data_IF_369429716679
#
_entry.id   IF_369429716679
#
_cell.length_a   1.000
_cell.length_b   1.000
_cell.length_c   1.000
_cell.angle_alpha   90.00
_cell.angle_beta   90.00
_cell.angle_gamma   90.00
#
_symmetry.space_group_name_H-M   'P 1'
#
loop_
_entity.id
_entity.type
_entity.pdbx_description
1 polymer ?
#
# COMPACT_ATOMS: atom_id res chain seq x y z
N UNK A 1 30.80 -37.15 -34.67
CA UNK A 1 31.75 -36.16 -33.64
C UNK A 1 32.48 -35.16 -33.98
N UNK A 2 31.55 -33.81 -33.29
CA UNK A 2 31.89 -32.83 -33.51
C UNK A 2 31.07 -32.02 -32.54
N UNK A 3 31.40 -32.00 -31.10
CA UNK A 3 30.40 -30.80 -30.21
C UNK A 3 31.23 -29.66 -30.91
N UNK A 4 30.64 -28.74 -31.20
CA UNK A 4 30.68 -27.34 -31.22
C UNK A 4 31.00 -26.68 -30.31
N UNK A 5 32.45 -25.72 -30.18
CA UNK A 5 33.13 -24.55 -29.57
C UNK A 5 32.31 -23.88 -28.54
N UNK A 6 30.64 -23.70 -29.05
CA UNK A 6 30.02 -22.80 -28.63
C UNK A 6 29.51 -23.48 -27.26
N UNK A 7 29.32 -25.26 -26.75
CA UNK A 7 28.87 -25.69 -26.02
C UNK A 7 29.80 -24.92 -24.53
N UNK A 8 30.95 -25.05 -25.01
CA UNK A 8 32.01 -24.97 -23.93
C UNK A 8 32.04 -23.19 -22.65
N UNK A 9 31.47 -21.95 -23.78
CA UNK A 9 31.64 -21.06 -23.61
C UNK A 9 29.87 -21.00 -22.76
N UNK A 10 28.91 -21.55 -22.74
CA UNK A 10 28.19 -21.47 -22.04
C UNK A 10 28.30 -22.17 -20.87
N UNK A 11 28.97 -23.42 -20.77
CA UNK A 11 29.17 -24.00 -19.15
C UNK A 11 30.79 -22.97 -18.29
N UNK A 12 30.95 -22.21 -18.77
CA UNK A 12 32.15 -21.42 -18.55
C UNK A 12 31.35 -20.16 -18.08
N UNK A 13 30.71 -19.87 -18.48
CA UNK A 13 29.43 -18.46 -18.69
C UNK A 13 28.55 -18.84 -16.74
N UNK A 14 27.92 -20.30 -17.07
CA UNK A 14 27.32 -20.49 -16.11
C UNK A 14 28.30 -20.96 -14.66
N UNK A 15 29.32 -21.51 -14.94
CA UNK A 15 30.17 -21.75 -13.71
C UNK A 15 31.01 -20.37 -13.33
N UNK A 16 30.89 -19.74 -14.11
CA UNK A 16 31.22 -18.12 -13.49
C UNK A 16 30.15 -17.83 -12.44
N UNK A 17 29.05 -17.52 -12.99
CA UNK A 17 27.90 -17.38 -12.48
C UNK A 17 27.99 -17.87 -11.25
N UNK A 18 27.56 -19.40 -11.42
CA UNK A 18 27.63 -20.28 -9.78
C UNK A 18 28.44 -19.57 -9.01
N UNK A 19 29.82 -19.65 -9.02
CA UNK A 19 31.19 -18.96 -8.20
C UNK A 19 30.70 -17.53 -7.81
N UNK A 20 30.16 -17.13 -8.55
CA UNK A 20 29.99 -15.44 -7.93
C UNK A 20 28.95 -15.69 -6.77
N UNK A 21 27.49 -16.54 -7.24
CA UNK A 21 27.01 -16.53 -6.17
C UNK A 21 27.37 -17.18 -4.96
N UNK A 22 28.45 -18.16 -5.25
CA UNK A 22 28.81 -18.96 -4.22
C UNK A 22 29.97 -18.15 -3.17
N UNK A 23 30.82 -17.48 -3.50
CA UNK A 23 30.89 -15.65 -3.21
C UNK A 23 30.09 -14.84 -2.51
N UNK A 24 29.54 -14.96 -3.15
CA UNK A 24 28.29 -13.95 -2.48
C UNK A 24 27.85 -14.89 -1.00
N UNK A 25 27.81 -16.50 -1.10
CA UNK A 25 26.77 -16.89 -0.30
C UNK A 25 27.68 -17.11 1.06
N UNK A 26 28.87 -17.02 0.43
CA UNK A 26 30.31 -17.13 1.74
C UNK A 26 30.30 -15.66 2.24
N UNK A 27 30.56 -14.32 1.87
CA UNK A 27 30.21 -13.40 2.57
C UNK A 27 28.77 -13.54 3.10
N UNK A 28 27.78 -13.51 2.49
CA UNK A 28 26.22 -13.00 3.66
C UNK A 28 26.62 -15.12 4.88
N UNK A 29 27.89 -15.11 4.88
CA UNK A 29 28.00 -16.22 6.10
C UNK A 29 28.41 -16.07 7.05
N UNK A 30 28.82 -14.72 7.20
CA UNK A 30 30.18 -14.34 8.37
C UNK A 30 29.93 -13.41 9.23
N UNK A 31 28.06 -12.93 9.47
CA UNK A 31 27.24 -11.79 10.27
C UNK A 31 26.76 -12.66 11.08
N UNK A 32 27.21 -12.93 12.31
CA UNK A 32 26.21 -13.54 13.12
C UNK A 32 25.52 -12.48 14.54
N UNK A 33 24.03 -12.05 13.72
CA UNK A 33 23.21 -11.52 14.77
C UNK A 33 22.18 -10.80 14.11
N UNK A 34 22.40 -10.13 13.42
CA UNK A 34 21.30 -9.56 12.66
C UNK A 34 20.04 -9.37 11.55
N UNK A 35 19.93 -10.65 11.22
CA UNK A 35 19.31 -11.07 9.94
C UNK A 35 17.80 -10.80 10.16
N UNK A 36 17.22 -10.48 11.47
CA UNK A 36 15.89 -10.48 11.90
C UNK A 36 15.19 -9.36 10.84
N UNK A 37 15.98 -8.34 10.82
CA UNK A 37 16.26 -6.69 10.34
C UNK A 37 16.02 -6.53 8.78
N UNK A 38 16.88 -6.70 8.17
CA UNK A 38 17.57 -6.85 7.05
C UNK A 38 16.05 -6.51 5.87
N UNK A 39 15.28 -7.15 5.90
CA UNK A 39 14.48 -7.24 5.53
C UNK A 39 13.35 -6.44 5.56
N UNK A 40 13.37 -5.74 6.79
CA UNK A 40 12.41 -4.12 7.13
C UNK A 40 13.62 -3.06 6.58
N UNK A 41 14.93 -3.29 6.38
CA UNK A 41 15.78 -2.01 5.96
C UNK A 41 15.78 -2.22 4.44
N UNK A 42 16.06 -3.24 3.91
CA UNK A 42 15.62 -3.65 2.07
C UNK A 42 14.45 -3.05 1.56
N UNK A 43 13.42 -3.30 2.69
CA UNK A 43 11.79 -2.56 2.29
C UNK A 43 11.97 -1.27 2.88
N UNK A 44 12.53 -0.55 4.07
CA UNK A 44 12.62 0.84 3.74
C UNK A 44 13.48 1.38 2.82
N UNK A 45 14.52 0.74 2.03
CA UNK A 45 15.38 1.57 0.92
C UNK A 45 14.78 1.45 -0.20
N UNK A 46 13.71 1.03 -0.19
CA UNK A 46 12.58 0.95 -1.37
C UNK A 46 11.67 1.30 -1.50
N UNK A 47 11.26 1.80 -2.54
CA UNK A 47 10.09 2.70 -3.39
C UNK A 47 10.93 3.56 -3.98
N UNK A 48 9.70 4.61 -4.18
CA UNK A 48 9.92 5.77 -5.18
C UNK A 48 10.69 6.75 -4.87
N UNK A 49 10.43 7.15 -3.65
CA UNK A 49 11.49 7.89 -2.65
C UNK A 49 11.59 8.00 -1.50
N UNK A 50 13.39 8.36 -0.80
CA UNK A 50 14.01 7.71 0.22
C UNK A 50 13.60 7.98 1.61
N UNK A 51 14.08 6.94 2.25
CA UNK A 51 13.88 7.17 3.69
C UNK A 51 14.81 8.32 4.26
N UNK A 52 14.35 9.28 5.21
CA UNK A 52 15.38 10.10 5.53
C UNK A 52 15.44 10.40 6.67
N UNK A 53 16.00 11.55 7.99
CA UNK A 53 15.75 11.57 8.97
C UNK A 53 14.69 12.69 8.53
N UNK A 54 14.31 12.79 9.83
CA UNK A 54 12.80 13.92 9.83
C UNK A 54 13.27 15.50 9.47
N UNK A 55 14.25 15.95 10.04
CA UNK A 55 14.95 17.40 9.58
C UNK A 55 15.64 17.47 8.31
N UNK A 56 15.42 16.71 7.95
CA UNK A 56 16.29 16.69 6.21
C UNK A 56 15.97 15.66 5.30
N UNK A 57 14.71 15.76 5.05
CA UNK A 57 13.83 14.82 3.97
C UNK A 57 12.92 15.26 2.95
N UNK A 58 14.24 15.77 1.90
CA UNK A 58 13.82 16.66 1.01
C UNK A 58 12.92 15.52 -0.19
N UNK A 59 12.25 15.65 -0.92
CA UNK A 59 11.77 14.77 -2.01
C UNK A 59 11.61 13.29 -1.35
N UNK A 60 11.30 12.97 0.06
CA UNK A 60 11.31 11.93 0.63
C UNK A 60 10.52 11.39 1.53
N UNK A 61 10.52 10.58 2.46
CA UNK A 61 9.82 10.09 3.54
C UNK A 61 10.67 9.75 4.86
N UNK A 62 10.01 9.92 6.29
CA UNK A 62 10.20 9.92 7.68
C UNK A 62 9.63 9.33 8.37
N UNK A 63 10.17 8.76 9.53
CA UNK A 63 9.45 8.66 11.10
C UNK A 63 9.75 10.05 11.82
N UNK A 64 8.49 11.14 11.65
CA UNK A 64 8.62 11.94 13.13
C UNK A 64 8.53 11.80 14.61
N UNK A 65 8.92 12.30 14.96
CA UNK A 65 8.29 11.94 16.62
C UNK A 65 7.08 12.11 16.91
N UNK A 66 6.62 10.60 17.98
CA UNK A 66 5.40 10.63 18.95
C UNK A 66 5.18 11.68 19.28
N UNK A 67 6.09 12.36 19.90
CA UNK A 67 4.89 13.87 20.82
C UNK A 67 4.84 14.96 19.91
N UNK A 68 4.97 14.86 18.60
CA UNK A 68 4.76 15.81 17.92
C UNK A 68 3.00 15.89 17.70
N UNK A 69 2.27 14.88 18.49
CA UNK A 69 0.77 14.46 18.16
C UNK A 69 0.43 14.39 19.48
N UNK A 70 -0.64 15.48 19.69
CA UNK A 70 -1.67 15.29 21.20
C UNK A 70 -3.09 14.29 20.83
N UNK A 71 -2.72 12.97 21.72
CA UNK A 71 -3.69 12.17 21.59
C UNK A 71 -4.54 12.26 23.31
N UNK A 72 -5.50 11.39 23.30
CA UNK A 72 -6.62 11.62 24.34
C UNK A 72 -5.74 10.93 25.35
N UNK A 73 -5.23 11.60 26.69
CA UNK A 73 -5.07 11.29 27.93
C UNK A 73 -5.54 10.49 28.87
N UNK A 74 -4.79 9.93 29.66
CA UNK A 74 -5.49 8.87 30.64
C UNK A 74 -6.74 8.80 31.55
N UNK A 75 -7.06 9.99 31.89
CA UNK A 75 -8.51 10.32 31.92
C UNK A 75 -9.46 11.71 31.31
N UNK A 76 -8.75 11.09 29.96
CA UNK A 76 -9.59 12.15 28.84
C UNK A 76 -11.01 12.42 28.83
N UNK A 77 -11.71 11.35 29.45
CA UNK A 77 -13.36 11.69 29.53
C UNK A 77 -13.83 12.56 30.41
N UNK A 78 -13.13 12.62 31.53
CA UNK A 78 -13.53 13.77 32.35
C UNK A 78 -12.55 15.14 31.97
N UNK A 79 -11.73 14.81 32.30
CA UNK A 79 -10.69 15.82 31.98
C UNK A 79 -10.58 16.95 30.49
N UNK A 80 -10.76 16.19 29.83
CA UNK A 80 -10.30 16.58 28.21
C UNK A 80 -9.18 16.89 27.87
N UNK A 81 -8.45 16.64 28.95
CA UNK A 81 -6.51 16.69 28.50
C UNK A 81 -5.86 15.40 27.52
N UNK A 82 -5.44 16.52 26.36
CA UNK A 82 -5.07 15.74 25.87
C UNK A 82 -3.15 15.76 26.32
N UNK A 83 -2.38 14.32 26.01
CA UNK A 83 -0.76 14.29 25.97
C UNK A 83 -0.55 14.18 24.88
N UNK A 84 1.23 14.62 24.19
CA UNK A 84 1.83 13.82 23.59
C UNK A 84 2.00 11.84 23.65
N UNK A 85 1.79 11.88 22.89
CA UNK A 85 1.76 10.06 22.04
C UNK A 85 2.26 9.31 22.42
N UNK A 86 3.75 9.73 22.66
CA UNK A 86 4.81 9.40 22.76
C UNK A 86 5.23 8.12 21.01
N UNK A 87 5.48 6.65 21.83
CA UNK A 87 5.75 5.44 21.22
C UNK A 87 4.89 4.82 20.15
N UNK A 88 4.81 4.54 18.67
CA UNK A 88 4.04 3.80 17.74
C UNK A 88 4.03 3.13 18.55
N UNK A 89 2.42 2.12 18.40
CA UNK A 89 2.05 0.53 18.22
C UNK A 89 3.04 -0.37 17.23
N UNK A 90 3.08 0.38 16.04
CA UNK A 90 3.39 -0.42 15.07
C UNK A 90 4.80 0.66 14.35
N UNK A 91 5.87 -0.47 13.78
CA UNK A 91 7.33 0.02 13.30
C UNK A 91 6.92 0.37 12.08
N UNK A 92 7.22 1.62 11.62
CA UNK A 92 7.60 2.52 9.81
C UNK A 92 8.29 1.56 9.28
N UNK A 93 7.52 0.78 8.49
CA UNK A 93 8.01 0.04 6.97
C UNK A 93 8.07 0.41 5.76
N UNK A 94 7.40 1.02 5.27
CA UNK A 94 7.87 2.16 4.11
C UNK A 94 6.71 2.58 3.38
N UNK A 95 7.15 3.38 2.62
CA UNK A 95 6.11 4.69 1.79
C UNK A 95 6.52 4.29 0.78
N UNK A 96 5.27 4.74 -0.15
CA UNK A 96 4.71 4.28 -1.52
C UNK A 96 4.66 5.62 -2.62
N UNK A 97 4.71 7.03 -2.91
CA UNK A 97 4.79 7.29 -3.92
C UNK A 97 4.27 7.08 -5.65
N UNK A 98 3.08 6.67 -5.80
CA UNK A 98 2.75 5.60 -6.73
C UNK A 98 1.60 6.74 -7.70
N UNK A 99 1.55 6.39 -9.06
CA UNK A 99 0.64 7.01 -9.94
C UNK A 99 -0.11 6.23 -10.85
N UNK A 100 -1.62 6.26 -11.71
CA UNK A 100 -2.28 5.28 -11.62
C UNK A 100 -2.54 5.72 -13.25
N UNK A 101 -3.26 5.42 -14.34
CA UNK A 101 -4.36 5.99 -15.14
C UNK A 101 -5.84 5.96 -14.58
N UNK A 102 -5.93 4.63 -13.60
CA UNK A 102 -7.24 4.82 -12.72
C UNK A 102 -6.55 4.45 -11.41
N UNK A 103 -7.23 4.99 -10.53
CA UNK A 103 -7.65 4.44 -8.85
C UNK A 103 -6.84 3.39 -8.50
N UNK A 104 -6.09 3.49 -7.78
CA UNK A 104 -5.38 2.28 -7.44
C UNK A 104 -5.49 1.84 -6.22
N UNK A 105 -6.32 0.44 -6.10
CA UNK A 105 -6.95 -0.36 -4.95
C UNK A 105 -6.17 -1.54 -4.81
N UNK A 106 -5.54 -1.95 -3.16
CA UNK A 106 -5.60 -2.97 -3.39
C UNK A 106 -4.01 -3.44 -3.33
N UNK A 107 -3.21 -2.24 -2.98
CA UNK A 107 -1.89 -2.03 -3.59
C UNK A 107 -0.83 -3.46 -2.60
N UNK A 108 -1.04 -3.89 -1.53
CA UNK A 108 -0.82 -5.09 -1.05
C UNK A 108 -1.40 -6.34 -1.94
N UNK A 109 -2.40 -6.67 -2.28
CA UNK A 109 -2.86 -7.85 -3.46
C UNK A 109 -1.76 -7.77 -4.54
N UNK A 110 -1.44 -6.21 -5.05
CA UNK A 110 -0.96 -5.99 -6.31
C UNK A 110 0.28 -7.33 -6.29
N UNK A 111 0.02 -7.81 -7.59
CA UNK A 111 1.41 -8.76 -8.01
C UNK A 111 3.15 -8.44 -7.47
N UNK A 112 2.76 -7.04 -7.88
CA UNK A 112 4.28 -5.74 -8.08
C UNK A 112 4.70 -5.81 -6.70
N UNK A 113 3.72 -5.79 -5.91
CA UNK A 113 3.61 -5.41 -4.21
C UNK A 113 4.90 -5.60 -3.68
N UNK A 114 6.37 -4.40 -2.91
CA UNK A 114 7.12 -5.22 -2.68
C UNK A 114 7.16 -5.45 -1.14
N UNK A 115 6.03 -5.18 -0.74
CA UNK A 115 5.93 -5.50 0.81
C UNK A 115 5.26 -6.62 0.74
N UNK A 116 4.64 -7.10 -0.24
CA UNK A 116 3.75 -8.78 0.05
C UNK A 116 5.27 -9.77 -0.81
N UNK A 117 6.03 -9.02 -1.47
CA UNK A 117 7.23 -9.90 -1.41
C UNK A 117 8.12 -10.32 -0.65
N UNK A 118 8.34 -8.94 -0.18
CA UNK A 118 9.03 -9.34 0.98
C UNK A 118 8.22 -10.01 2.50
N UNK A 119 7.54 -9.85 2.12
CA UNK A 119 6.79 -10.91 3.56
C UNK A 119 6.74 -12.61 2.83
N UNK A 120 6.70 -12.56 1.89
CA UNK A 120 6.87 -13.88 1.16
C UNK A 120 8.25 -15.23 1.01
N UNK A 121 9.39 -13.81 0.29
CA UNK A 121 10.47 -14.70 0.09
C UNK A 121 11.65 -14.16 1.12
N UNK A 122 11.81 -13.27 2.17
CA UNK A 122 12.91 -12.66 2.92
C UNK A 122 12.29 -13.00 4.57
N UNK A 123 10.83 -13.99 5.27
CA UNK A 123 10.52 -13.09 6.65
C UNK A 123 11.48 -14.80 7.09
N UNK A 124 12.25 -14.64 8.37
CA UNK A 124 12.58 -15.43 9.05
C UNK A 124 11.33 -16.44 9.34
N UNK A 125 12.04 -17.74 9.34
CA UNK A 125 11.22 -19.08 9.71
C UNK A 125 10.81 -18.69 11.05
N UNK A 126 9.27 -19.11 11.47
CA UNK A 126 8.78 -18.56 12.47
C UNK A 126 7.84 -17.05 13.12
N UNK A 127 8.79 -16.48 12.10
CA UNK A 127 8.03 -15.34 11.97
C UNK A 127 6.85 -15.11 11.38
N UNK A 128 5.96 -13.95 12.48
CA UNK A 128 4.59 -13.63 11.76
C UNK A 128 3.80 -12.20 11.78
N UNK A 129 4.69 -11.41 11.26
CA UNK A 129 4.94 -10.21 11.04
C UNK A 129 3.38 -9.93 10.42
N UNK A 130 3.02 -8.74 11.07
CA UNK A 130 1.40 -7.95 10.42
C UNK A 130 1.50 -6.73 10.12
N UNK A 131 1.14 -6.39 8.66
CA UNK A 131 1.58 -5.16 8.10
C UNK A 131 -0.03 -4.59 7.78
N UNK A 132 0.40 -3.09 8.95
CA UNK A 132 -0.96 -2.10 8.48
C UNK A 132 -0.42 -1.10 7.00
N UNK A 133 -1.66 -1.08 5.98
CA UNK A 133 -1.20 -0.45 4.88
C UNK A 133 -2.57 0.80 4.82
N UNK A 134 -1.61 2.14 4.68
CA UNK A 134 -2.64 3.14 4.62
C UNK A 134 -2.59 3.83 3.47
N UNK A 135 -3.62 3.76 2.34
CA UNK A 135 -3.28 4.29 0.95
C UNK A 135 -4.52 5.52 0.91
N UNK A 136 -3.76 6.41 0.62
CA UNK A 136 -4.23 7.83 0.44
C UNK A 136 -4.30 8.06 -0.62
N UNK A 137 -5.44 7.80 -1.36
CA UNK A 137 -5.95 8.11 -2.79
C UNK A 137 -6.43 9.16 -3.27
N UNK A 138 -5.47 10.02 -4.61
CA UNK A 138 -5.89 11.03 -4.37
C UNK A 138 -5.64 11.17 -5.99
N UNK A 139 -7.62 11.00 -6.57
CA UNK A 139 -8.32 11.12 -7.66
C UNK A 139 -7.49 12.78 -8.41
N UNK A 140 -7.21 12.34 -9.30
CA UNK A 140 -6.80 13.76 -10.26
C UNK A 140 -6.90 12.98 -11.71
N UNK A 141 -6.41 14.02 -12.83
CA UNK A 141 -6.12 13.59 -14.10
C UNK A 141 -5.08 11.92 -14.43
N UNK A 142 -4.07 12.55 -13.63
CA UNK A 142 -4.02 11.21 -12.97
C UNK A 142 -3.81 10.64 -11.92
N UNK A 143 -4.13 9.07 -11.47
CA UNK A 143 -4.52 9.23 -10.23
C UNK A 143 -3.01 9.28 -9.31
N UNK A 144 -3.34 9.84 -7.86
CA UNK A 144 -1.94 9.72 -7.00
C UNK A 144 -2.23 8.63 -6.13
N UNK A 145 -1.32 7.99 -5.39
CA UNK A 145 -1.43 7.30 -4.43
C UNK A 145 -0.12 7.76 -3.37
N UNK A 146 -0.48 7.90 -2.23
CA UNK A 146 0.24 8.37 -0.98
C UNK A 146 0.50 6.67 0.18
N UNK A 147 0.95 5.64 -0.13
CA UNK A 147 0.81 4.54 0.50
C UNK A 147 1.92 4.28 2.04
N UNK A 148 1.39 4.67 2.94
CA UNK A 148 2.29 4.55 4.33
C UNK A 148 2.01 3.41 4.68
N UNK A 149 3.42 2.34 5.01
CA UNK A 149 2.95 1.02 5.52
C UNK A 149 3.92 1.09 6.88
N UNK A 150 3.08 -0.24 7.65
CA UNK A 150 3.56 0.00 9.36
C UNK A 150 3.62 -1.47 9.67
N UNK A 151 4.25 -1.91 10.88
CA UNK A 151 4.54 -3.79 10.63
C UNK A 151 4.33 -3.81 12.12
N UNK A 152 3.74 -4.74 12.76
CA UNK A 152 4.17 -5.36 14.03
C UNK A 152 5.28 -6.92 13.76
N UNK A 153 5.74 -6.72 15.02
CA UNK A 153 6.66 -7.99 14.53
C UNK A 153 6.26 -9.05 15.41
N UNK A 154 5.83 -8.32 16.86
CA UNK A 154 4.76 -9.32 17.28
C UNK A 154 3.70 -9.29 17.24
N UNK A 155 2.65 -10.71 17.96
CA UNK A 155 1.59 -10.60 18.01
C UNK A 155 0.44 -9.66 18.45
N UNK A 156 -0.68 -8.94 17.69
CA UNK A 156 -1.60 -8.00 18.28
C UNK A 156 -2.06 -8.77 19.17
N UNK A 157 -2.06 -7.65 20.50
CA UNK A 157 -2.85 -8.53 21.53
C UNK A 157 -4.27 -8.79 21.67
N UNK A 158 -4.54 -9.91 22.07
CA UNK A 158 -5.87 -10.51 21.64
C UNK A 158 -6.89 -9.33 22.96
N UNK A 159 -8.42 -9.26 22.56
CA UNK A 159 -9.12 -7.74 23.20
C UNK A 159 -8.48 -6.59 22.99
N UNK A 160 -7.52 -6.39 22.74
CA UNK A 160 -6.27 -4.75 22.35
C UNK A 160 -7.89 -4.26 21.21
N UNK A 161 -7.80 -3.11 21.13
CA UNK A 161 -8.61 -1.91 20.62
C UNK A 161 -7.88 -2.07 19.07
N UNK A 162 -7.10 -2.74 18.54
CA UNK A 162 -6.36 -3.15 17.78
C UNK A 162 -7.19 -4.66 16.92
N UNK A 163 -7.26 -5.51 17.44
CA UNK A 163 -7.71 -6.66 17.58
C UNK A 163 -9.28 -6.50 17.56
N UNK A 164 -9.37 -5.59 18.04
CA UNK A 164 -11.07 -5.25 17.86
C UNK A 164 -11.26 -4.40 16.85
N UNK A 165 -10.40 -3.85 16.39
CA UNK A 165 -10.16 -2.87 14.72
C UNK A 165 -10.29 -4.10 13.78
N UNK A 166 -9.24 -5.16 13.91
CA UNK A 166 -9.33 -6.20 12.81
C UNK A 166 -10.75 -7.00 12.90
N UNK A 167 -11.44 -7.31 14.01
CA UNK A 167 -12.21 -8.26 14.31
C UNK A 167 -13.94 -7.67 13.98
N UNK A 168 -13.79 -6.32 13.93
CA UNK A 168 -14.82 -5.34 13.97
C UNK A 168 -15.43 -5.83 12.56
N UNK A 169 -16.82 -4.80 11.93
CA UNK A 169 -17.43 -4.23 10.91
C UNK A 169 -17.29 -2.90 10.54
N UNK A 170 -17.03 -2.41 9.39
CA UNK A 170 -16.68 -1.23 8.43
C UNK A 170 -17.74 -0.10 9.63
N UNK A 171 -18.88 -0.54 9.73
CA UNK A 171 -19.47 0.44 10.93
C UNK A 171 -18.64 0.77 11.70
N UNK A 172 -18.18 0.21 12.83
CA UNK A 172 -16.55 -0.20 14.09
C UNK A 172 -15.94 0.55 13.11
N UNK A 173 -14.90 0.16 12.46
CA UNK A 173 -13.61 0.41 11.66
C UNK A 173 -14.45 2.08 11.43
N UNK A 174 -14.98 2.90 10.27
CA UNK A 174 -15.49 4.14 10.20
C UNK A 174 -15.96 4.83 11.04
N UNK A 175 -15.99 4.28 12.39
CA UNK A 175 -16.54 5.04 13.68
C UNK A 175 -15.42 5.83 14.07
N UNK A 176 -14.05 5.24 13.90
CA UNK A 176 -13.00 4.69 15.23
C UNK A 176 -11.46 5.47 14.17
N UNK A 177 -11.56 4.72 12.89
CA UNK A 177 -10.42 5.38 12.45
C UNK A 177 -10.18 6.79 12.43
N UNK A 178 -9.02 7.17 12.92
CA UNK A 178 -8.60 8.66 13.28
C UNK A 178 -7.68 8.88 12.54
N UNK A 179 -7.67 10.19 11.55
CA UNK A 179 -5.82 10.83 11.37
C UNK A 179 -5.61 11.97 11.74
N UNK A 180 -4.41 12.51 12.09
CA UNK A 180 -3.55 13.45 12.55
C UNK A 180 -3.15 14.14 11.41
N UNK A 181 -2.93 15.15 10.48
CA UNK A 181 -2.09 15.83 9.98
C UNK A 181 -1.54 17.16 10.74
N UNK A 182 -0.45 17.54 10.14
CA UNK A 182 0.11 18.53 10.95
C UNK A 182 0.77 18.92 9.42
N UNK A 183 0.89 20.04 9.02
CA UNK A 183 1.50 20.92 8.22
C UNK A 183 3.09 21.66 8.68
N UNK A 184 4.09 20.81 8.70
CA UNK A 184 5.39 21.25 9.24
C UNK A 184 5.68 22.47 8.95
N UNK A 185 5.89 21.82 7.28
CA UNK A 185 6.49 23.33 6.21
C UNK A 185 5.36 23.22 5.36
N UNK A 186 5.29 24.57 4.82
CA UNK A 186 3.71 24.48 3.79
C UNK A 186 3.69 26.18 3.79
N UNK A 187 3.03 26.63 2.70
CA UNK A 187 2.28 28.02 2.07
C UNK A 187 1.27 28.37 3.31
N UNK A 188 0.91 29.28 4.12
CA UNK A 188 -0.37 29.88 5.11
C UNK A 188 -1.49 29.25 4.18
N UNK A 189 -1.98 29.59 3.47
CA UNK A 189 -2.86 29.16 2.51
C UNK A 189 -3.11 27.86 2.95
N UNK A 190 -2.51 26.85 2.54
CA UNK A 190 -2.53 25.59 2.96
C UNK A 190 -3.07 25.11 3.80
N UNK A 191 -2.23 25.90 5.10
CA UNK A 191 -2.57 25.73 6.68
C UNK A 191 -3.63 26.08 7.20
N UNK A 192 -4.09 26.73 6.69
CA UNK A 192 -5.35 27.68 6.54
C UNK A 192 -7.00 26.62 6.38
N UNK A 193 -6.80 25.97 4.70
CA UNK A 193 -7.70 25.74 4.30
C UNK A 193 -7.75 23.74 5.28
N UNK A 194 -6.36 23.21 5.33
CA UNK A 194 -6.18 22.29 6.43
C UNK A 194 -6.74 22.67 7.81
N UNK A 195 -7.07 23.54 8.54
CA UNK A 195 -7.57 24.39 9.74
C UNK A 195 -6.15 24.06 10.71
N UNK A 196 -6.76 24.34 11.82
CA UNK A 196 -5.64 24.58 13.08
C UNK A 196 -5.38 23.36 13.62
N UNK A 197 -6.57 22.53 13.49
CA UNK A 197 -6.65 21.22 13.96
C UNK A 197 -6.66 19.89 12.93
N UNK A 198 -6.05 19.58 12.10
CA UNK A 198 -6.57 18.64 11.24
C UNK A 198 -6.77 17.10 11.42
N UNK A 199 -7.23 16.97 12.79
CA UNK A 199 -7.67 15.82 12.88
C UNK A 199 -9.31 15.57 12.63
N UNK A 200 -9.04 14.03 11.82
CA UNK A 200 -10.56 13.55 11.44
C UNK A 200 -10.75 12.51 11.80
N UNK A 201 -11.90 11.69 11.99
CA UNK A 201 -12.42 10.35 11.56
C UNK A 201 -12.63 9.37 10.51
N UNK A 202 -11.58 9.34 9.87
CA UNK A 202 -11.46 8.93 8.33
C UNK A 202 -12.55 9.05 7.46
N UNK A 203 -13.08 7.63 8.26
CA UNK A 203 -14.57 6.68 7.87
C UNK A 203 -15.33 7.66 7.85
N UNK A 204 -16.11 8.83 8.85
CA UNK A 204 -16.46 9.52 8.71
C UNK A 204 -16.30 10.85 7.84
N UNK A 205 -15.25 11.19 6.91
CA UNK A 205 -14.99 12.22 6.51
C UNK A 205 -14.81 11.61 5.15
N UNK A 206 -14.45 10.75 4.77
CA UNK A 206 -14.04 10.27 3.30
C UNK A 206 -14.75 8.40 3.30
N UNK A 207 -15.02 8.27 1.84
CA UNK A 207 -14.94 6.72 2.47
C UNK A 207 -13.86 5.78 2.07
N UNK A 208 -14.12 4.95 2.98
CA UNK A 208 -12.53 3.84 3.32
C UNK A 208 -13.37 2.77 2.93
N UNK A 209 -12.41 1.90 2.43
CA UNK A 209 -12.28 0.26 1.94
C UNK A 209 -11.38 -0.35 2.75
N UNK A 210 -11.71 -1.67 3.60
CA UNK A 210 -10.69 -2.22 4.29
C UNK A 210 -10.31 -3.58 3.88
N UNK A 211 -9.48 -3.92 3.38
CA UNK A 211 -9.05 -5.29 2.73
C UNK A 211 -7.92 -6.18 3.82
N UNK A 212 -8.70 -7.02 4.28
CA UNK A 212 -8.29 -7.76 5.59
C UNK A 212 -7.15 -9.49 4.97
N UNK A 213 -6.22 -9.56 5.17
CA UNK A 213 -5.75 -10.99 4.82
C UNK A 213 -4.83 -11.42 6.20
N UNK A 214 -4.50 -12.97 5.66
CA UNK A 214 -3.93 -13.06 7.08
C UNK A 214 -2.82 -12.99 7.71
N UNK A 215 -2.14 -11.61 7.32
CA UNK A 215 -1.14 -11.18 8.00
C UNK A 215 -0.99 -9.88 7.46
N UNK A 216 -1.98 -9.18 7.19
CA UNK A 216 -1.97 -7.84 6.82
C UNK A 216 -3.67 -7.18 6.79
N UNK A 217 -3.58 -6.18 6.52
CA UNK A 217 -4.95 -4.83 6.81
C UNK A 217 -4.28 -4.16 5.60
N UNK A 218 -5.14 -3.20 4.55
CA UNK A 218 -4.75 -2.44 3.92
C UNK A 218 -6.22 -1.79 4.38
N UNK A 219 -5.93 -0.54 4.56
CA UNK A 219 -7.08 0.61 4.28
C UNK A 219 -6.90 1.85 3.02
N UNK A 220 -8.12 1.67 1.88
CA UNK A 220 -7.80 2.45 0.53
C UNK A 220 -8.84 3.42 1.01
N UNK A 221 -8.10 4.70 1.63
CA UNK A 221 -8.63 6.04 1.71
C UNK A 221 -9.13 7.10 0.65
N UNK A 222 -10.13 6.61 0.29
CA UNK A 222 -10.51 7.43 -0.81
C UNK A 222 -11.25 8.79 -0.81
N UNK A 223 -10.27 10.15 -1.08
CA UNK A 223 -10.20 11.45 -1.08
C UNK A 223 -11.17 12.38 -1.60
N UNK A 224 -11.50 11.27 -2.75
CA UNK A 224 -12.04 12.01 -3.64
C UNK A 224 -13.49 11.72 -3.79
N UNK A 225 -13.92 10.99 -2.62
CA UNK A 225 -15.25 10.67 -2.31
C UNK A 225 -15.70 11.71 -1.61
N UNK A 226 -15.35 12.87 -1.02
CA UNK A 226 -15.86 14.18 0.00
C UNK A 226 -15.33 15.44 -1.22
N UNK A 227 -16.24 16.06 -1.65
CA UNK A 227 -15.90 17.33 -2.15
C UNK A 227 -15.13 18.12 -1.32
N UNK A 228 -15.29 18.18 -0.19
CA UNK A 228 -14.36 18.94 0.47
C UNK A 228 -12.68 18.91 1.26
N UNK A 229 -12.96 17.20 1.34
CA UNK A 229 -11.83 16.42 1.15
C UNK A 229 -10.70 16.29 0.00
N UNK A 230 -11.31 16.51 -1.19
CA UNK A 230 -10.97 16.51 -2.47
C UNK A 230 -10.34 17.85 -2.88
N UNK A 231 -10.95 18.73 -2.62
CA UNK A 231 -10.59 20.34 -3.08
C UNK A 231 -9.80 20.62 -1.93
N UNK A 232 -9.42 20.56 -0.56
CA UNK A 232 -8.49 20.99 0.59
C UNK A 232 -7.08 20.02 -0.16
N UNK A 233 -7.12 18.54 -0.25
CA UNK A 233 -6.29 18.04 -0.60
C UNK A 233 -5.07 18.07 -2.07
N UNK A 234 -6.27 19.11 -3.11
CA UNK A 234 -6.00 19.34 -4.18
C UNK A 234 -5.40 20.98 -4.52
N UNK A 235 -5.25 21.85 -3.04
CA UNK A 235 -5.00 22.87 -2.97
C UNK A 235 -3.47 22.45 -2.45
N UNK A 236 -3.57 21.27 -1.56
CA UNK A 236 -1.92 21.17 -0.88
C UNK A 236 -1.40 20.55 -1.80
N UNK A 237 -2.21 19.77 -2.91
CA UNK A 237 -1.09 18.70 -4.25
C UNK A 237 -0.25 20.23 -4.61
N UNK A 238 -1.14 21.15 -5.05
CA UNK A 238 -0.88 22.18 -5.93
C UNK A 238 0.95 22.97 -4.95
N UNK A 239 0.98 22.22 -4.17
CA UNK A 239 2.13 22.93 -3.46
C UNK A 239 3.06 21.77 -2.57
N UNK A 240 2.97 21.04 -3.37
CA UNK A 240 3.52 19.29 -2.88
C UNK A 240 5.08 19.01 -2.93
N UNK A 241 5.51 20.15 -3.57
CA UNK A 241 6.89 20.21 -3.92
C UNK A 241 7.85 21.11 -3.00
N UNK A 242 6.87 21.92 -1.91
CA UNK A 242 7.31 23.16 -0.88
C UNK A 242 6.64 22.76 0.69
N UNK A 243 5.71 21.23 0.63
CA UNK A 243 4.79 20.49 1.44
C UNK A 243 5.53 19.71 2.03
N UNK A 244 5.65 19.86 3.84
CA UNK A 244 6.01 18.73 4.90
C UNK A 244 4.76 18.65 5.26
N UNK A 245 4.38 17.46 5.63
CA UNK A 245 3.34 16.81 6.41
C UNK A 245 3.48 15.92 7.20
N UNK A 246 3.57 15.69 8.29
CA UNK A 246 3.21 14.73 8.84
C UNK A 246 1.81 13.83 9.58
N UNK A 247 1.26 12.89 8.94
CA UNK A 247 0.30 11.94 9.22
C UNK A 247 0.53 10.99 10.12
N UNK A 248 -0.17 11.12 11.47
CA UNK A 248 -0.59 9.91 12.00
C UNK A 248 -1.75 8.95 12.23
N UNK A 249 -1.96 7.81 12.06
CA UNK A 249 -2.75 6.72 12.12
C UNK A 249 -3.39 6.73 13.74
N UNK A 250 -4.39 6.35 13.91
CA UNK A 250 -5.10 5.62 15.40
C UNK A 250 -5.97 5.14 15.57
N UNK A 251 -6.74 4.36 16.33
CA UNK A 251 -7.86 4.41 16.50
C UNK A 251 -8.40 4.95 17.65
N UNK A 252 -9.30 5.71 17.58
CA UNK A 252 -9.77 6.95 18.76
C UNK A 252 -10.82 5.89 19.76
N UNK A 253 -9.92 6.38 20.92
CA UNK A 253 -10.35 5.86 21.95
C UNK A 253 -11.80 6.34 22.95
N UNK A 254 -12.84 5.66 22.81
CA UNK A 254 -13.80 5.99 23.43
C UNK A 254 -14.65 5.95 24.77
N UNK A 255 -13.83 4.24 25.50
CA UNK A 255 -14.09 4.24 26.51
C UNK A 255 -12.73 4.11 27.38
N UNK A 256 -13.04 4.54 28.73
CA UNK A 256 -12.00 4.43 29.53
C UNK A 256 -10.47 3.06 29.81
N UNK A 257 -11.10 1.68 29.39
CA UNK A 257 -10.22 1.50 29.55
C UNK A 257 -9.45 1.13 28.06
N UNK A 258 -9.74 1.82 27.24
CA UNK A 258 -8.95 2.45 25.76
C UNK A 258 -8.09 3.59 25.96
N UNK A 259 -7.84 3.63 27.42
CA UNK A 259 -6.76 5.43 27.14
C UNK A 259 -5.53 4.82 27.94
N UNK A 260 -4.76 5.70 27.79
CA UNK A 260 -4.56 6.63 26.85
C UNK A 260 -4.77 6.04 25.33
N UNK A 261 -5.20 7.34 24.34
CA UNK A 261 -5.50 6.70 23.43
C UNK A 261 -3.89 6.62 22.76
N UNK A 262 -3.38 6.04 21.83
CA UNK A 262 -2.03 5.13 20.80
C UNK A 262 -2.14 5.76 19.71
N UNK A 263 -0.94 6.38 19.20
CA UNK A 263 -0.73 6.10 17.89
C UNK A 263 -0.47 4.77 17.03
N UNK A 264 -1.10 4.23 16.01
CA UNK A 264 -0.68 2.99 15.50
C UNK A 264 0.60 3.01 14.67
N UNK A 265 0.58 4.08 13.70
CA UNK A 265 1.90 4.47 13.40
C UNK A 265 1.83 5.81 12.77
N UNK A 266 2.60 6.51 11.95
CA UNK A 266 3.52 7.83 11.24
C UNK A 266 4.03 8.12 10.61
N UNK A 267 4.20 9.06 9.91
CA UNK A 267 4.36 9.05 8.53
C UNK A 267 4.98 10.84 8.36
N UNK A 268 6.01 11.20 7.71
CA UNK A 268 6.22 12.29 7.34
C UNK A 268 6.04 12.06 5.98
N UNK A 269 6.23 12.87 4.91
CA UNK A 269 6.86 13.09 3.74
C UNK A 269 7.04 14.37 3.65
N UNK A 270 7.78 14.53 2.47
CA UNK A 270 8.38 16.25 2.46
C UNK A 270 8.90 16.27 1.11
N UNK A 271 8.06 17.49 -0.03
CA UNK A 271 8.80 18.36 -1.34
C UNK A 271 8.42 17.12 -2.14
N UNK A 272 7.25 16.37 -2.15
CA UNK A 272 7.09 15.23 -2.98
C UNK A 272 7.04 15.26 -4.38
N UNK A 273 7.77 15.11 -5.04
CA UNK A 273 7.82 15.59 -6.39
C UNK A 273 6.86 14.71 -7.21
N UNK A 274 5.89 15.18 -8.05
CA UNK A 274 4.92 14.34 -8.81
C UNK A 274 5.68 13.54 -9.84
N UNK A 275 6.48 13.67 -10.61
CA UNK A 275 7.67 13.15 -11.21
C UNK A 275 8.21 12.08 -10.80
N UNK A 276 8.10 11.98 -9.12
CA UNK A 276 8.70 11.28 -8.54
C UNK A 276 8.21 9.56 -8.83
N UNK A 277 6.53 9.91 -8.80
CA UNK A 277 5.77 9.28 -8.60
C UNK A 277 5.84 7.55 -9.22
N UNK A 278 6.52 6.13 -9.33
CA UNK A 278 6.07 5.29 -9.64
C UNK A 278 5.51 5.20 -10.13
N UNK A 279 4.93 4.87 -11.67
CA UNK A 279 3.86 4.47 -12.33
C UNK A 279 3.46 3.17 -12.41
N UNK A 280 2.48 2.90 -11.69
CA UNK A 280 1.79 1.61 -11.70
C UNK A 280 0.71 1.27 -12.62
N UNK A 281 1.06 -0.20 -13.57
CA UNK A 281 0.11 -0.06 -14.94
C UNK A 281 -0.46 -1.25 -14.17
N UNK A 282 -1.73 -0.89 -14.26
CA UNK A 282 -3.07 -1.78 -13.79
C UNK A 282 -2.49 -3.00 -15.28
N UNK A 283 -2.17 -4.04 -14.63
CA UNK A 283 -1.76 -5.18 -15.70
C UNK A 283 -3.86 -5.88 -15.74
N UNK A 284 -4.23 -5.49 -17.14
CA UNK A 284 -5.49 -6.09 -16.99
C UNK A 284 -5.76 -7.12 -16.94
N UNK A 285 -5.24 -8.20 -15.76
CA UNK A 285 -4.97 -9.36 -15.56
C UNK A 285 -6.40 -9.71 -14.59
N UNK A 286 -7.57 -9.50 -15.42
CA UNK A 286 -8.50 -10.46 -14.51
C UNK A 286 -9.58 -11.25 -15.76
N UNK A 287 -9.56 -10.26 -16.96
CA UNK A 287 -10.02 -11.17 -18.23
C UNK A 287 -9.33 -12.03 -18.97
N UNK A 288 -8.19 -11.59 -19.20
CA UNK A 288 -6.78 -12.38 -19.54
C UNK A 288 -6.89 -14.06 -19.65
N UNK A 289 -7.44 -13.91 -18.29
CA UNK A 289 -6.63 -15.58 -17.99
C UNK A 289 -7.86 -16.33 -18.16
N UNK A 290 -9.00 -16.21 -18.49
CA UNK A 290 -9.72 -16.89 -18.74
C UNK A 290 -10.32 -17.00 -20.68
N UNK A 291 -9.77 -15.58 -21.20
CA UNK A 291 -9.61 -15.87 -22.71
C UNK A 291 -8.93 -16.00 -23.63
N UNK A 292 -7.56 -16.33 -22.90
CA UNK A 292 -6.58 -17.23 -23.39
C UNK A 292 -6.38 -18.38 -23.99
N UNK A 293 -7.15 -18.99 -23.39
CA UNK A 293 -7.41 -20.74 -23.85
C UNK A 293 -8.30 -20.06 -25.09
N UNK A 294 -9.71 -19.58 -25.22
CA UNK A 294 -10.48 -19.64 -26.30
C UNK A 294 -9.70 -18.57 -26.88
N UNK A 295 -9.19 -17.70 -27.00
CA UNK A 295 -8.40 -17.13 -28.18
C UNK A 295 -7.61 -18.41 -29.31
N UNK A 296 -6.89 -18.60 -28.35
CA UNK A 296 -5.76 -19.69 -29.04
C UNK A 296 -6.56 -20.44 -29.94
N UNK A 297 -7.60 -20.80 -29.08
CA UNK A 297 -8.13 -22.47 -29.92
C UNK A 297 -9.29 -21.54 -31.10
N UNK A 298 -9.71 -20.57 -30.63
CA UNK A 298 -10.17 -19.66 -32.05
C UNK A 298 -8.93 -19.40 -32.73
N UNK A 299 -8.02 -19.19 -32.35
CA UNK A 299 -7.35 -18.41 -33.86
C UNK A 299 -6.56 -19.25 -34.48
N UNK A 300 -6.61 -20.75 -34.02
CA UNK A 300 -6.04 -21.87 -34.60
C UNK A 300 -7.34 -22.66 -35.31
N UNK A 301 -8.57 -22.30 -35.09
CA UNK A 301 -9.76 -22.68 -35.95
C UNK A 301 -9.87 -22.08 -37.02
N UNK A 302 -9.29 -20.70 -37.30
CA UNK A 302 -9.57 -19.70 -38.19
C UNK A 302 -8.37 -20.28 -39.23
N UNK A 303 -6.99 -20.45 -38.34
CA UNK A 303 -6.16 -21.15 -39.77
C UNK A 303 -6.16 -21.94 -40.06
N UNK A 304 -7.29 -22.91 -39.60
CA UNK A 304 -7.42 -24.68 -40.05
C UNK A 304 -8.44 -24.38 -40.66
N UNK A 305 -9.07 -23.33 -41.38
CA UNK A 305 -10.45 -23.76 -41.93
C UNK A 305 -11.66 -24.71 -41.20
N UNK A 306 -11.94 -24.54 -40.31
CA UNK A 306 -12.77 -25.29 -39.76
C UNK A 306 -13.81 -25.08 -39.27
N UNK A 307 -15.09 -24.41 -40.03
CA UNK A 307 -15.63 -23.74 -39.08
C UNK A 307 -16.73 -24.31 -38.51
N UNK A 308 -16.97 -25.70 -38.85
CA UNK A 308 -18.01 -25.98 -38.12
C UNK A 308 -18.30 -27.20 -36.99
N UNK A 309 -16.51 -27.02 -36.73
CA UNK A 309 -16.09 -27.74 -34.92
C UNK A 309 -16.85 -27.18 -33.56
N UNK A 310 -17.30 -25.58 -33.58
CA UNK A 310 -17.30 -24.83 -32.53
C UNK A 310 -18.97 -24.51 -32.33
N UNK A 311 -20.26 -25.45 -32.65
CA UNK A 311 -21.24 -25.49 -32.31
C UNK A 311 -21.30 -26.35 -30.81
N UNK A 312 -21.94 -25.57 -29.75
CA UNK A 312 -22.42 -26.32 -28.46
C UNK A 312 -23.67 -26.91 -29.20
N UNK A 313 -23.82 -28.82 -29.01
CA UNK A 313 -25.30 -29.40 -29.01
C UNK A 313 -25.74 -29.09 -27.73
N UNK A 314 -26.39 -28.02 -27.52
CA UNK A 314 -27.29 -28.16 -26.82
C UNK A 314 -28.75 -27.21 -27.01
N UNK A 315 -29.92 -28.27 -27.00
CA UNK A 315 -31.18 -28.03 -27.95
C UNK A 315 -31.74 -26.43 -26.62
N UNK A 316 -31.44 -25.67 -27.34
CA UNK A 316 -32.53 -24.27 -26.64
C UNK A 316 -33.38 -24.10 -27.45
N UNK A 317 -34.52 -24.14 -26.51
CA UNK A 317 -36.42 -23.77 -26.80
C UNK A 317 -36.23 -22.42 -27.77
N UNK A 318 -37.17 -22.17 -28.90
CA UNK A 318 -37.26 -21.32 -29.69
C UNK A 318 -38.11 -19.93 -29.22
N UNK A 319 -37.31 -18.64 -28.68
CA UNK A 319 -38.18 -17.40 -28.22
C UNK A 319 -36.83 -17.17 -27.45
N UNK A 320 -36.01 -16.21 -27.89
CA UNK A 320 -34.59 -15.13 -27.84
C UNK A 320 -34.18 -14.85 -29.12
N UNK A 321 -34.93 -14.56 -30.55
CA UNK A 321 -34.39 -14.01 -31.14
C UNK A 321 -34.65 -12.28 -31.12
N UNK A 322 -34.02 -11.20 -30.82
CA UNK A 322 -33.87 -10.01 -30.69
C UNK A 322 -33.27 -9.53 -29.41
N UNK A 323 -32.12 -9.35 -29.52
CA UNK A 323 -31.39 -8.10 -29.14
C UNK A 323 -29.55 -8.41 -29.43
N UNK A 324 -28.64 -8.78 -30.09
CA UNK A 324 -27.90 -8.58 -30.70
C UNK A 324 -27.25 -8.30 -31.85
N UNK A 325 -28.13 -7.55 -32.70
CA UNK A 325 -27.33 -6.52 -33.59
C UNK A 325 -27.30 -5.50 -33.51
N UNK A 326 -26.29 -4.92 -32.84
CA UNK A 326 -25.42 -3.52 -32.92
C UNK A 326 -24.28 -3.64 -32.40
N UNK A 327 -23.16 -4.38 -32.91
CA UNK A 327 -22.13 -3.77 -32.44
C UNK A 327 -21.36 -4.76 -33.82
N UNK A 328 -21.27 -4.45 -35.19
CA UNK A 328 -20.37 -5.02 -36.47
C UNK A 328 -20.72 -4.35 -37.61
N UNK A 329 -20.11 -2.73 -37.79
CA UNK A 329 -19.89 -2.53 -38.88
C UNK A 329 -19.26 -1.16 -37.81
#
# INVERSE_FOLDING_TARGET
MSFGIEGLHLASYLCIELRGNWLRYLHMASCNGNNQHEWIERVKSGGAVPLSEPDNCPNGWASPPGDKFMVRGPEYLSTRVKIPAGEYLLKPLGFDWIRGATKIVEVLNHPNSRIRKALQDDLPAGSKPFVWAFNLQVPSKENYSAVAYFVSLEPIPEGSLMDQFLKGDDGFRNSRLKLIANIVKGPWIVRRAVGEQAICILGRAVSCKYFIGNNYIEVDVDIGASMVANAIVHLAFGYITTLTVDLAFLIESQTQPELPERILGAVRFSELNPASARKVTLVLYQHMSMAMPIMKTAVMAVLKNDWFACLPTQRMEPDNYKSLEAVAI
#
